data_IF_350155746392
#
_entry.id   IF_350155746392
#
_cell.length_a   1.000
_cell.length_b   1.000
_cell.length_c   1.000
_cell.angle_alpha   90.00
_cell.angle_beta   90.00
_cell.angle_gamma   90.00
#
_symmetry.space_group_name_H-M   'P 1'
#
loop_
_entity.id
_entity.type
_entity.pdbx_description
1 polymer ?
#
# COMPACT_ATOMS: atom_id res chain seq x y z
N UNK A 1 0.80 23.18 4.50
CA UNK A 1 2.41 23.82 4.18
C UNK A 1 2.32 24.97 4.41
N UNK A 2 4.06 25.73 4.62
CA UNK A 2 4.07 26.91 5.49
C UNK A 2 5.45 27.30 4.01
N UNK A 3 5.21 28.68 3.99
CA UNK A 3 6.54 29.59 3.22
C UNK A 3 6.79 31.04 2.95
N UNK A 4 7.54 32.16 2.73
CA UNK A 4 7.79 32.86 2.77
C UNK A 4 6.92 33.32 2.25
N UNK A 5 6.66 34.70 2.30
CA UNK A 5 6.15 35.86 1.55
C UNK A 5 7.02 36.91 1.00
N UNK A 6 6.49 37.70 0.12
CA UNK A 6 7.66 38.38 -0.62
C UNK A 6 7.80 39.78 0.70
N UNK A 7 6.82 40.10 1.44
CA UNK A 7 7.36 40.76 2.83
C UNK A 7 7.62 40.68 3.94
N UNK A 8 8.35 39.27 3.84
CA UNK A 8 8.73 38.48 5.07
C UNK A 8 7.26 37.93 6.12
N UNK A 9 6.02 38.17 6.09
CA UNK A 9 5.07 37.62 6.13
C UNK A 9 5.28 35.97 5.53
N UNK A 10 4.12 35.22 6.68
CA UNK A 10 4.19 33.32 6.27
C UNK A 10 3.24 33.68 5.55
N UNK A 11 3.10 32.74 4.45
CA UNK A 11 2.05 32.50 4.13
C UNK A 11 1.54 30.23 4.49
N UNK A 12 0.30 30.02 4.83
CA UNK A 12 0.45 28.64 4.76
C UNK A 12 -1.34 28.23 3.78
N UNK A 13 -0.79 27.02 3.18
CA UNK A 13 -1.76 26.41 2.35
C UNK A 13 -2.46 25.34 2.91
N UNK A 14 -3.55 24.51 2.51
CA UNK A 14 -3.71 22.74 2.19
C UNK A 14 -3.84 22.48 1.11
N UNK A 15 -2.89 21.37 1.01
CA UNK A 15 -2.93 21.03 -0.34
C UNK A 15 -3.36 19.20 -0.27
N UNK A 16 -3.77 18.93 -1.13
CA UNK A 16 -3.69 17.19 -1.42
C UNK A 16 -2.69 16.50 -1.67
N UNK A 17 -1.74 15.61 -1.27
CA UNK A 17 -0.53 14.69 -2.51
C UNK A 17 -1.55 13.54 -3.23
N UNK A 18 -1.62 14.20 -4.68
CA UNK A 18 -2.15 13.35 -5.38
C UNK A 18 -1.22 12.17 -6.01
N UNK A 19 0.15 12.80 -5.93
CA UNK A 19 1.52 11.79 -6.86
C UNK A 19 2.29 11.91 -4.97
N UNK A 20 2.82 10.79 -4.87
CA UNK A 20 4.14 11.52 -3.98
C UNK A 20 5.23 9.87 -4.41
N UNK A 21 6.59 10.24 -4.42
CA UNK A 21 7.30 9.07 -4.25
C UNK A 21 8.28 9.74 -3.09
N UNK A 22 9.61 8.44 -2.99
CA UNK A 22 10.43 9.13 -1.96
C UNK A 22 11.01 10.42 -1.68
N UNK A 23 11.57 11.47 -2.89
CA UNK A 23 12.06 12.67 -3.09
C UNK A 23 10.82 13.40 -2.56
N UNK A 24 9.70 13.08 -3.30
CA UNK A 24 9.25 14.57 -3.36
C UNK A 24 7.26 14.08 -3.78
N UNK A 25 6.57 15.16 -3.65
CA UNK A 25 5.16 14.51 -4.28
C UNK A 25 4.90 16.04 -5.68
N UNK A 26 3.17 15.63 -5.72
CA UNK A 26 2.46 16.64 -6.53
C UNK A 26 1.58 17.11 -5.55
N UNK A 27 1.66 18.26 -5.13
CA UNK A 27 0.36 18.92 -4.55
C UNK A 27 -0.83 19.37 -4.81
N UNK A 28 -1.85 19.50 -5.38
CA UNK A 28 -2.84 19.82 -5.64
C UNK A 28 -3.70 20.70 -4.04
N UNK A 29 -3.87 21.92 -4.47
CA UNK A 29 -4.38 23.20 -3.77
C UNK A 29 -5.92 23.09 -3.66
N UNK A 30 -6.32 23.36 -2.71
CA UNK A 30 -7.82 22.84 -2.38
C UNK A 30 -8.41 24.37 -1.67
N UNK A 31 -9.13 25.11 -2.63
CA UNK A 31 -9.93 26.69 -2.55
C UNK A 31 -9.09 27.34 -2.00
N UNK A 32 -8.25 27.82 -2.90
CA UNK A 32 -6.95 28.75 -2.46
C UNK A 32 -6.33 29.22 -3.83
N UNK A 33 -6.26 30.58 -4.44
CA UNK A 33 -5.04 31.00 -4.98
C UNK A 33 -3.93 31.30 -5.21
N UNK A 34 -3.55 30.98 -3.92
CA UNK A 34 -2.36 31.13 -3.50
C UNK A 34 -1.64 29.95 -3.14
N UNK A 35 -0.66 30.04 -3.80
CA UNK A 35 0.38 28.72 -4.10
C UNK A 35 2.39 29.25 -4.29
N UNK A 36 3.04 28.67 -3.67
CA UNK A 36 4.21 29.41 -3.20
C UNK A 36 5.02 29.49 -4.56
N UNK A 37 5.81 29.70 -4.69
CA UNK A 37 6.65 30.56 -6.64
C UNK A 37 7.73 29.26 -6.58
N UNK A 38 8.04 29.27 -7.91
CA UNK A 38 8.70 28.23 -8.50
C UNK A 38 9.93 28.35 -7.37
N UNK A 39 10.97 27.21 -7.15
CA UNK A 39 12.08 27.10 -6.51
C UNK A 39 11.95 27.34 -4.94
N UNK A 40 10.83 28.52 -4.71
CA UNK A 40 10.33 28.16 -3.20
C UNK A 40 10.64 27.13 -2.02
N UNK A 41 11.26 27.56 -1.07
CA UNK A 41 11.46 26.62 0.02
C UNK A 41 10.17 26.92 1.25
N UNK A 42 10.12 25.34 1.40
CA UNK A 42 8.61 25.69 2.52
C UNK A 42 8.89 24.49 3.28
N UNK A 43 8.20 24.22 4.14
CA UNK A 43 7.58 23.54 5.53
C UNK A 43 6.46 22.61 5.29
N UNK A 44 6.40 21.49 5.15
CA UNK A 44 5.40 20.19 4.84
C UNK A 44 5.19 19.86 6.28
N UNK A 45 3.63 20.34 6.74
CA UNK A 45 3.05 18.90 7.81
C UNK A 45 1.88 17.96 6.78
N UNK A 46 2.66 16.55 6.99
CA UNK A 46 1.92 15.51 7.27
C UNK A 46 0.57 15.68 8.12
N UNK A 47 -0.69 15.90 7.49
CA UNK A 47 -1.56 16.34 8.73
C UNK A 47 -2.21 15.04 9.23
N UNK A 48 -1.73 13.74 8.81
CA UNK A 48 -2.57 12.59 9.11
C UNK A 48 -1.52 12.23 10.56
N UNK A 49 -0.21 11.95 10.39
CA UNK A 49 1.01 11.50 10.83
C UNK A 49 1.68 12.63 11.70
N UNK A 50 1.16 13.96 11.47
CA UNK A 50 2.34 15.11 12.21
C UNK A 50 3.88 15.27 11.67
N UNK A 51 4.12 14.45 11.13
CA UNK A 51 6.04 14.19 10.15
C UNK A 51 5.14 15.79 9.26
N UNK A 52 7.28 16.79 9.81
CA UNK A 52 7.63 17.38 9.19
C UNK A 52 8.38 17.37 8.39
N UNK A 53 8.69 17.63 7.11
CA UNK A 53 9.83 17.76 6.04
C UNK A 53 9.69 19.20 5.28
N UNK A 54 11.22 19.86 5.67
CA UNK A 54 11.08 21.05 4.33
C UNK A 54 11.30 20.61 3.48
N UNK A 55 10.95 21.01 2.01
CA UNK A 55 10.92 21.20 0.73
C UNK A 55 11.17 22.47 0.29
N UNK A 56 11.40 21.94 -0.95
CA UNK A 56 11.24 22.77 -2.34
C UNK A 56 10.66 23.08 -3.26
N UNK A 57 10.09 23.96 -4.23
CA UNK A 57 9.04 24.01 -5.27
C UNK A 57 9.94 23.74 -6.33
N UNK A 58 9.32 22.37 -7.26
CA UNK A 58 10.75 22.09 -8.67
C UNK A 58 9.91 22.36 -9.45
N UNK A 59 8.36 22.47 -9.99
CA UNK A 59 7.89 22.79 -10.84
C UNK A 59 6.38 23.42 -10.02
N UNK A 60 5.67 24.57 -11.14
CA UNK A 60 4.15 24.32 -11.25
C UNK A 60 3.46 23.74 -12.30
N UNK A 61 2.44 23.04 -11.92
CA UNK A 61 1.70 22.62 -13.65
C UNK A 61 0.24 23.20 -13.54
N UNK A 62 0.46 23.74 -14.82
CA UNK A 62 -1.12 24.47 -15.42
C UNK A 62 -1.60 23.62 -16.48
N UNK A 63 -2.90 23.65 -16.73
CA UNK A 63 -3.93 23.16 -17.70
C UNK A 63 -3.55 24.05 -19.08
N UNK A 64 -3.84 23.48 -19.99
CA UNK A 64 -3.95 23.92 -21.36
C UNK A 64 -4.65 25.88 -21.31
N UNK A 65 -5.64 25.66 -20.72
CA UNK A 65 -6.37 26.77 -20.23
C UNK A 65 -6.01 27.57 -18.90
N UNK A 66 -4.50 27.52 -18.75
CA UNK A 66 -4.04 27.93 -17.56
C UNK A 66 -4.65 28.11 -16.23
N UNK A 67 -4.91 27.00 -16.11
CA UNK A 67 -5.38 27.06 -14.68
C UNK A 67 -4.75 26.23 -13.71
N UNK A 68 -4.29 26.56 -12.83
CA UNK A 68 -3.30 25.57 -11.58
C UNK A 68 -3.81 24.39 -11.37
N UNK A 69 -3.00 23.19 -11.47
CA UNK A 69 -3.32 22.15 -11.61
C UNK A 69 -2.64 21.12 -10.52
N UNK A 70 -1.34 21.84 -9.75
CA UNK A 70 -0.91 21.88 -8.72
C UNK A 70 0.66 22.20 -8.73
N UNK A 71 1.50 22.13 -7.59
CA UNK A 71 2.79 22.71 -7.45
C UNK A 71 3.38 20.96 -7.21
N UNK A 72 4.65 20.77 -7.55
CA UNK A 72 5.66 19.43 -7.60
C UNK A 72 6.67 20.39 -6.75
N UNK A 73 6.80 19.41 -5.58
CA UNK A 73 7.74 19.31 -4.43
C UNK A 73 8.72 18.26 -4.61
N UNK A 74 9.98 18.84 -3.91
CA UNK A 74 10.89 17.89 -3.67
C UNK A 74 11.05 17.96 -2.18
N UNK A 75 11.56 17.03 -1.29
CA UNK A 75 11.32 16.93 0.36
C UNK A 75 13.40 17.12 0.18
N UNK A 76 13.73 17.87 1.25
CA UNK A 76 15.19 18.34 1.12
C UNK A 76 15.28 17.85 2.86
N UNK A 77 16.15 16.55 2.92
CA UNK A 77 16.46 15.37 2.01
C UNK A 77 15.01 14.36 2.10
N UNK A 78 15.14 13.57 1.45
CA UNK A 78 13.51 12.60 1.06
C UNK A 78 13.61 12.14 2.09
N UNK A 79 12.26 11.61 2.27
CA UNK A 79 12.21 11.36 3.92
C UNK A 79 10.28 10.46 3.94
N UNK A 80 10.38 9.14 3.61
CA UNK A 80 9.58 8.19 2.96
C UNK A 80 8.44 8.57 4.64
N UNK A 81 8.78 8.62 5.39
CA UNK A 81 7.72 8.58 6.68
C UNK A 81 7.20 9.92 6.89
N UNK A 82 7.16 10.80 5.96
CA UNK A 82 6.49 11.61 5.72
C UNK A 82 5.32 11.25 5.14
N UNK A 83 5.42 10.23 3.94
CA UNK A 83 4.33 10.24 3.23
C UNK A 83 3.53 9.25 3.18
N UNK A 84 3.65 8.86 4.95
CA UNK A 84 2.57 8.35 5.77
C UNK A 84 2.88 6.76 5.30
N UNK A 85 2.00 6.13 6.11
CA UNK A 85 2.11 4.03 5.75
C UNK A 85 1.60 3.47 4.77
N UNK A 86 0.79 4.65 4.12
CA UNK A 86 -0.74 4.05 3.34
C UNK A 86 0.78 3.93 1.82
N UNK A 87 1.36 5.62 2.12
CA UNK A 87 2.25 5.37 0.79
C UNK A 87 3.60 4.51 1.36
N UNK A 88 3.81 3.82 1.92
CA UNK A 88 5.05 2.86 2.06
C UNK A 88 4.91 1.65 1.88
N UNK A 89 3.60 1.14 2.17
CA UNK A 89 2.52 -0.15 1.40
C UNK A 89 2.63 -0.07 0.01
N UNK A 90 1.93 0.99 -0.57
CA UNK A 90 1.88 0.95 -2.04
C UNK A 90 3.45 1.33 -2.72
N UNK A 91 4.29 1.22 -2.03
CA UNK A 91 5.35 1.63 -2.75
C UNK A 91 6.05 0.40 -2.56
N UNK A 92 6.42 -0.62 -1.20
CA UNK A 92 6.62 -1.93 -1.15
C UNK A 92 5.76 -3.11 -1.66
N UNK A 93 4.88 -2.91 -2.00
CA UNK A 93 4.07 -3.71 -3.12
C UNK A 93 4.16 -3.68 -4.04
N UNK A 94 4.32 -2.46 -4.83
CA UNK A 94 4.86 -2.25 -6.14
C UNK A 94 6.00 -2.72 -6.61
N UNK A 95 7.39 -2.19 -5.51
CA UNK A 95 8.39 -3.46 -5.80
C UNK A 95 8.19 -4.65 -5.77
N UNK A 96 7.99 -5.03 -5.31
CA UNK A 96 7.68 -6.69 -4.68
C UNK A 96 6.96 -7.41 -6.47
N UNK A 97 5.69 -6.44 -6.77
CA UNK A 97 5.50 -7.33 -8.25
C UNK A 97 6.46 -6.86 -9.19
N UNK A 98 7.46 -5.56 -9.49
CA UNK A 98 8.76 -5.74 -10.19
C UNK A 98 9.27 -6.66 -9.88
N UNK A 99 9.74 -7.48 -8.80
CA UNK A 99 10.35 -8.16 -8.56
C UNK A 99 9.50 -9.61 -9.03
N UNK A 100 8.73 -9.59 -8.87
CA UNK A 100 8.06 -11.14 -9.06
C UNK A 100 7.70 -10.90 -11.21
N UNK A 101 8.04 -10.07 -11.78
CA UNK A 101 8.07 -9.57 -13.11
C UNK A 101 9.36 -10.07 -13.70
N UNK A 102 10.34 -9.60 -12.76
CA UNK A 102 11.78 -9.93 -13.15
C UNK A 102 12.26 -11.70 -13.03
N UNK A 103 11.59 -12.05 -11.88
CA UNK A 103 11.43 -13.67 -11.39
C UNK A 103 10.98 -14.87 -12.49
N UNK A 104 10.04 -13.77 -13.17
CA UNK A 104 9.55 -14.66 -14.09
C UNK A 104 10.01 -14.50 -15.60
N UNK A 105 11.29 -13.09 -15.72
CA UNK A 105 11.88 -13.67 -17.04
C UNK A 105 13.36 -14.63 -16.79
N UNK A 106 13.72 -14.93 -15.78
CA UNK A 106 14.69 -15.76 -15.56
C UNK A 106 14.03 -17.71 -15.48
N UNK A 107 15.42 -17.87 -15.25
CA UNK A 107 15.41 -19.87 -15.19
C UNK A 107 14.82 -19.90 -13.94
N UNK A 108 13.22 -20.15 -12.95
CA UNK A 108 12.86 -20.23 -12.13
C UNK A 108 11.98 -21.38 -11.83
N UNK A 109 12.17 -22.62 -11.38
CA UNK A 109 11.44 -23.42 -11.24
C UNK A 109 9.98 -23.07 -11.29
N UNK A 110 8.82 -23.72 -11.80
CA UNK A 110 7.58 -23.03 -12.52
C UNK A 110 6.45 -23.42 -10.74
N UNK A 111 7.00 -24.12 -9.59
CA UNK A 111 6.39 -24.09 -8.23
C UNK A 111 6.93 -23.00 -7.56
N UNK A 112 8.34 -22.93 -7.06
CA UNK A 112 8.82 -21.57 -6.76
C UNK A 112 8.24 -20.46 -7.27
N UNK A 113 8.19 -20.37 -8.34
CA UNK A 113 7.65 -19.10 -9.26
C UNK A 113 6.39 -19.00 -8.45
N UNK A 114 5.09 -20.07 -8.70
CA UNK A 114 3.93 -20.21 -8.48
C UNK A 114 3.84 -19.65 -6.69
N UNK A 115 4.08 -20.09 -5.60
CA UNK A 115 4.49 -20.06 -4.44
C UNK A 115 5.05 -18.25 -4.39
N UNK A 116 5.68 -17.94 -4.59
CA UNK A 116 6.37 -16.62 -4.90
C UNK A 116 5.11 -15.67 -5.27
N UNK A 117 4.28 -15.53 -6.40
CA UNK A 117 3.19 -14.80 -6.55
C UNK A 117 2.09 -15.23 -5.56
N UNK A 118 1.72 -16.10 -5.02
CA UNK A 118 0.73 -16.29 -4.47
C UNK A 118 1.19 -15.19 -2.57
N UNK A 119 2.19 -15.66 -2.15
CA UNK A 119 3.04 -14.54 -1.16
C UNK A 119 2.61 -13.14 -1.69
N UNK A 120 2.85 -12.85 -2.72
CA UNK A 120 3.17 -11.51 -2.89
C UNK A 120 1.49 -10.83 -3.62
N UNK A 121 0.66 -11.65 -3.98
CA UNK A 121 -0.76 -11.68 -4.15
C UNK A 121 -1.38 -11.11 -2.65
N UNK A 122 -0.81 -11.93 -1.86
CA UNK A 122 -1.49 -12.27 -0.34
C UNK A 122 -0.97 -10.75 0.15
N UNK A 123 -0.13 -10.58 -0.29
CA UNK A 123 0.45 -8.96 0.41
C UNK A 123 -0.02 -7.65 0.34
N UNK A 124 -0.09 -8.29 -1.35
CA UNK A 124 -1.06 -6.98 -2.14
C UNK A 124 -2.33 -7.11 -1.72
N UNK A 125 -2.92 -7.82 -1.22
CA UNK A 125 -4.62 -8.02 -0.82
C UNK A 125 -4.65 -7.27 0.88
N UNK A 126 -3.65 -8.28 1.33
CA UNK A 126 -4.01 -7.30 2.80
C UNK A 126 -3.33 -5.80 2.94
N UNK A 127 -2.64 -5.70 2.25
CA UNK A 127 -2.06 -4.08 1.55
C UNK A 127 -3.37 -3.23 1.65
N UNK A 128 -4.14 -3.78 0.29
CA UNK A 128 -5.07 -2.91 0.41
C UNK A 128 -6.12 -3.09 1.28
N UNK A 129 -6.65 -3.76 2.01
CA UNK A 129 -7.68 -3.96 3.36
C UNK A 129 -6.79 -3.17 4.08
N UNK A 130 -5.75 -2.91 4.84
CA UNK A 130 -4.95 -1.72 5.71
C UNK A 130 -5.52 -0.23 4.85
N UNK A 131 -5.03 -0.30 3.73
CA UNK A 131 -5.36 1.19 3.15
C UNK A 131 -6.78 1.66 3.12
N UNK A 132 -7.97 0.44 2.68
CA UNK A 132 -9.65 0.74 2.90
C UNK A 132 -9.92 0.69 4.09
N UNK A 133 -8.87 0.46 5.58
CA UNK A 133 -9.69 0.97 6.50
C UNK A 133 -9.28 2.55 6.80
N UNK A 134 -7.96 2.63 6.31
CA UNK A 134 -7.67 3.93 6.94
C UNK A 134 -8.32 4.97 5.99
N UNK A 135 -8.54 4.75 4.93
CA UNK A 135 -9.30 5.49 4.06
C UNK A 135 -10.72 5.66 4.67
N UNK A 136 -11.26 4.86 5.04
CA UNK A 136 -12.94 4.85 5.72
C UNK A 136 -12.97 5.65 7.24
N UNK A 137 -11.65 5.18 8.33
CA UNK A 137 -11.38 6.12 8.91
C UNK A 137 -11.39 7.60 9.18
N UNK A 138 -10.56 7.82 7.96
CA UNK A 138 -10.32 9.26 7.77
C UNK A 138 -11.97 10.09 7.20
N UNK A 139 -12.57 9.23 6.15
CA UNK A 139 -13.73 9.70 6.24
C UNK A 139 -14.99 9.31 6.87
N UNK A 140 -14.83 8.76 8.06
CA UNK A 140 -15.75 8.64 8.99
C UNK A 140 -16.72 7.78 8.80
N UNK A 141 -16.26 6.96 7.52
CA UNK A 141 -16.73 5.43 6.75
C UNK A 141 -16.65 4.31 7.88
N UNK A 142 -17.89 3.11 7.69
CA UNK A 142 -18.05 2.17 8.90
C UNK A 142 -16.65 1.08 8.30
N UNK A 143 -15.77 1.27 9.14
CA UNK A 143 -14.58 0.03 8.86
C UNK A 143 -14.71 -0.90 9.15
N UNK A 144 -16.46 -1.61 10.02
CA UNK A 144 -16.16 -3.23 10.38
C UNK A 144 -16.41 -3.92 9.07
N UNK A 145 -16.50 -3.19 7.64
CA UNK A 145 -16.56 -4.18 6.86
C UNK A 145 -15.54 -4.70 6.13
N UNK A 146 -14.24 -4.31 6.59
CA UNK A 146 -13.07 -4.43 5.85
C UNK A 146 -13.06 -5.97 6.32
N UNK A 147 -13.06 -6.18 7.47
CA UNK A 147 -12.86 -7.58 8.35
C UNK A 147 -13.46 -8.93 7.37
N UNK A 148 -14.96 -8.57 6.76
CA UNK A 148 -15.76 -9.80 6.53
C UNK A 148 -15.00 -9.92 4.96
N UNK A 149 -14.41 -9.04 4.34
CA UNK A 149 -13.39 -9.34 3.26
C UNK A 149 -12.28 -9.70 3.52
N UNK A 150 -11.43 -9.93 4.43
CA UNK A 150 -9.88 -10.25 4.77
C UNK A 150 -10.53 -11.79 5.03
N UNK A 151 -11.68 -11.95 5.87
CA UNK A 151 -11.77 -13.63 6.16
C UNK A 151 -12.68 -14.26 4.86
N UNK A 152 -13.16 -13.74 3.61
CA UNK A 152 -13.12 -13.91 2.73
C UNK A 152 -12.36 -14.48 1.94
N UNK A 153 -11.23 -13.53 1.53
CA UNK A 153 -9.88 -14.12 1.08
C UNK A 153 -9.37 -15.18 2.06
N UNK A 154 -9.21 -15.39 3.28
CA UNK A 154 -9.21 -16.16 3.88
C UNK A 154 -9.34 -17.52 3.43
N UNK A 155 -10.76 -18.00 3.23
CA UNK A 155 -11.53 -18.89 3.29
C UNK A 155 -10.77 -19.34 1.37
N UNK A 156 -10.58 -18.32 0.58
CA UNK A 156 -10.92 -18.53 -1.08
C UNK A 156 -9.30 -19.06 -1.11
N UNK A 157 -8.24 -18.59 -0.08
CA UNK A 157 -7.08 -18.83 0.14
C UNK A 157 -6.66 -20.28 0.75
N UNK A 158 -6.94 -20.53 2.06
CA UNK A 158 -6.80 -21.83 2.11
C UNK A 158 -7.66 -22.93 1.71
N UNK A 159 -8.95 -22.68 0.77
CA UNK A 159 -9.36 -23.64 -0.22
C UNK A 159 -7.80 -23.88 -1.34
N UNK A 160 -7.74 -22.92 -1.84
CA UNK A 160 -6.53 -23.01 -2.67
C UNK A 160 -5.17 -23.69 -2.51
N UNK A 161 -4.89 -23.12 -1.00
CA UNK A 161 -3.87 -24.07 -0.46
C UNK A 161 -4.01 -25.73 -0.42
N UNK A 162 -5.61 -25.88 0.46
CA UNK A 162 -5.55 -27.29 0.40
C UNK A 162 -5.73 -28.35 -0.45
N UNK A 163 -6.06 -27.27 -2.02
CA UNK A 163 -6.12 -28.17 -2.77
C UNK A 163 -5.01 -28.67 -3.55
N UNK A 164 -3.89 -27.50 -3.60
CA UNK A 164 -2.52 -27.55 -4.05
C UNK A 164 -1.73 -28.53 -3.31
N UNK A 165 -1.88 -28.80 -1.94
CA UNK A 165 -1.64 -30.05 -1.19
C UNK A 165 -1.84 -31.32 -1.36
N UNK A 166 -2.94 -31.49 -1.50
CA UNK A 166 -4.13 -32.76 -1.83
C UNK A 166 -2.77 -33.00 -3.58
N UNK A 167 -2.82 -32.13 -4.39
CA UNK A 167 -1.99 -32.50 -5.56
C UNK A 167 -0.98 -33.21 -5.39
N UNK A 168 -0.31 -32.08 -4.96
CA UNK A 168 1.33 -32.45 -3.76
C UNK A 168 0.86 -33.53 -3.41
N UNK A 169 0.82 -34.14 -2.48
CA UNK A 169 0.45 -35.68 -1.75
C UNK A 169 0.19 -36.83 -2.38
N UNK A 170 -1.19 -36.87 -3.67
CA UNK A 170 -1.34 -37.71 -4.49
C UNK A 170 -0.21 -37.81 -5.93
N UNK A 171 0.45 -36.69 -6.19
CA UNK A 171 2.16 -37.00 -6.69
C UNK A 171 3.49 -37.10 -6.52
N UNK A 172 3.12 -37.47 -4.76
CA UNK A 172 4.18 -38.12 -4.18
C UNK A 172 5.30 -37.32 -4.39
N UNK A 173 5.31 -35.56 -4.69
CA UNK A 173 5.97 -34.71 -4.98
C UNK A 173 6.81 -34.51 -3.37
N UNK A 174 5.68 -34.30 -2.47
CA UNK A 174 6.47 -34.14 -1.38
C UNK A 174 5.72 -35.29 -0.21
N UNK A 175 7.02 -35.70 0.77
CA UNK A 175 7.01 -36.48 1.83
C UNK A 175 7.04 -35.97 3.06
N UNK A 176 5.77 -35.50 3.68
CA UNK A 176 6.02 -34.59 5.04
C UNK A 176 6.38 -35.48 6.13
N UNK A 177 7.04 -35.37 6.68
CA UNK A 177 7.13 -35.95 8.42
C UNK A 177 5.59 -36.85 9.00
N UNK A 178 5.40 -37.65 9.62
CA UNK A 178 4.84 -37.82 10.28
C UNK A 178 4.14 -36.90 11.19
N UNK A 179 4.79 -36.62 12.07
CA UNK A 179 3.92 -34.87 12.71
C UNK A 179 3.68 -33.78 12.01
N UNK A 180 4.39 -33.35 10.97
CA UNK A 180 3.50 -32.68 10.32
C UNK A 180 2.21 -32.98 9.53
N UNK A 181 2.04 -34.01 9.18
CA UNK A 181 0.89 -34.75 8.81
C UNK A 181 -0.49 -34.44 10.05
N UNK A 182 0.37 -35.01 11.47
CA UNK A 182 -0.82 -35.34 12.26
C UNK A 182 -1.47 -33.65 12.57
N UNK A 183 -0.53 -32.84 12.97
CA UNK A 183 -0.82 -31.21 12.90
C UNK A 183 -1.77 -30.97 11.86
N UNK A 184 -1.56 -30.86 10.43
CA UNK A 184 -2.50 -30.35 9.66
C UNK A 184 -3.80 -31.25 9.77
N UNK A 185 -3.58 -32.56 10.16
CA UNK A 185 -4.83 -33.70 10.47
C UNK A 185 -6.00 -33.02 11.22
N UNK A 186 -5.32 -32.75 12.40
CA UNK A 186 -5.78 -31.93 13.67
C UNK A 186 -6.57 -30.76 13.49
N UNK A 187 -5.76 -29.85 12.55
CA UNK A 187 -6.10 -28.39 12.56
C UNK A 187 -7.32 -28.56 11.14
N UNK A 188 -7.84 -29.30 10.32
CA UNK A 188 -8.58 -29.80 9.72
C UNK A 188 -9.59 -30.22 10.47
N UNK A 189 -9.67 -31.19 11.37
CA UNK A 189 -10.89 -31.43 12.07
C UNK A 189 -11.18 -30.57 12.89
N UNK A 190 -10.48 -29.63 13.57
CA UNK A 190 -11.28 -28.61 14.59
C UNK A 190 -11.86 -27.79 13.53
N UNK A 191 -11.25 -27.54 12.29
CA UNK A 191 -11.85 -26.38 11.44
C UNK A 191 -13.19 -26.74 10.65
N UNK A 192 -13.00 -28.43 10.44
CA UNK A 192 -14.47 -28.74 9.96
C UNK A 192 -15.40 -28.82 11.46
N UNK A 193 -14.88 -29.23 12.17
CA UNK A 193 -16.34 -29.27 13.59
C UNK A 193 -16.41 -27.82 13.78
N UNK A 194 -15.89 -26.49 13.79
CA UNK A 194 -16.29 -25.35 13.74
C UNK A 194 -17.11 -25.13 12.39
N UNK A 195 -16.79 -24.61 10.98
CA UNK A 195 -17.68 -25.44 10.10
C UNK A 195 -19.27 -25.49 10.11
N UNK A 196 -19.27 -27.09 10.99
CA UNK A 196 -20.57 -27.96 10.83
C UNK A 196 -21.50 -26.59 11.71
N UNK A 197 -20.63 -26.35 13.08
CA UNK A 197 -21.35 -25.23 13.76
C UNK A 197 -22.25 -24.14 13.26
N UNK A 198 -21.71 -23.56 11.86
CA UNK A 198 -22.73 -22.38 11.28
C UNK A 198 -23.56 -22.67 10.02
N UNK A 199 -23.78 -24.20 10.18
CA UNK A 199 -24.95 -24.64 9.22
C UNK A 199 -25.62 -26.02 10.12
#
# INVERSE_FOLDING_TARGET
MNWPGPGGERYSAHAQAREANLHGGFLEFMGTERYPPDGAELELTNLVSGHQAKARVSAIRRSSQDALLGVAVELLPPKEEFWGLTFQLRRSTGELLKLEHGIKSGEIDPYLLREFRDAVDHIRKTAWAVQEWKERQVLKRDTATVIPLLVTERIRRGTQLYETLSDDLQTQTIRPGAAEIEDLLHAIERLREEIKRLH
#
